data_IF_272861143659
#
_entry.id   IF_272861143659
#
_cell.length_a   1.000
_cell.length_b   1.000
_cell.length_c   1.000
_cell.angle_alpha   90.00
_cell.angle_beta   90.00
_cell.angle_gamma   90.00
#
_symmetry.space_group_name_H-M   'P 1'
#
loop_
_entity.id
_entity.type
_entity.pdbx_description
1 polymer ?
#
# COMPACT_ATOMS: atom_id res chain seq x y z
N UNK A 1 -28.14 23.01 8.36
CA UNK A 1 -28.78 22.19 7.60
C UNK A 1 -28.73 22.16 6.25
N UNK A 2 -27.63 21.35 5.30
CA UNK A 2 -26.94 21.81 3.73
C UNK A 2 -27.29 20.33 3.74
N UNK A 3 -27.58 19.46 2.26
CA UNK A 3 -27.92 18.46 1.73
C UNK A 3 -26.73 17.69 1.06
N UNK A 4 -26.07 16.94 2.09
CA UNK A 4 -24.63 16.07 1.81
C UNK A 4 -25.48 15.22 0.02
N UNK A 5 -26.03 15.52 -1.24
CA UNK A 5 -26.45 14.53 -2.05
C UNK A 5 -25.32 13.72 -2.47
N UNK A 6 -25.46 12.54 -1.83
CA UNK A 6 -24.37 11.44 -2.48
C UNK A 6 -25.00 10.47 -3.23
N UNK A 7 -23.97 10.90 -4.10
CA UNK A 7 -24.17 10.30 -5.52
C UNK A 7 -24.20 8.78 -5.34
N UNK A 8 -25.21 7.86 -4.89
CA UNK A 8 -25.01 6.07 -4.55
C UNK A 8 -25.04 5.68 -6.36
N UNK A 9 -23.57 5.86 -6.48
CA UNK A 9 -22.85 4.90 -7.82
C UNK A 9 -23.54 3.05 -7.00
N UNK A 10 -25.14 2.88 -7.55
CA UNK A 10 -25.12 1.60 -7.83
C UNK A 10 -24.80 0.61 -8.94
N UNK A 11 -22.86 -0.02 -8.37
CA UNK A 11 -22.45 -0.47 -9.09
C UNK A 11 -23.21 -2.07 -9.02
N UNK A 12 -24.15 -1.68 -10.25
CA UNK A 12 -24.82 -3.09 -10.39
C UNK A 12 -24.46 -4.50 -10.99
N UNK A 13 -23.26 -5.20 -10.22
CA UNK A 13 -22.31 -6.17 -11.05
C UNK A 13 -23.61 -7.58 -10.84
N UNK A 14 -23.92 -7.53 -12.60
CA UNK A 14 -25.22 -8.68 -12.47
C UNK A 14 -24.17 -10.13 -13.10
N UNK A 15 -24.53 -10.68 -11.66
CA UNK A 15 -24.01 -12.19 -11.61
C UNK A 15 -25.07 -13.22 -12.19
N UNK A 16 -24.23 -13.32 -13.59
CA UNK A 16 -25.60 -14.37 -14.20
C UNK A 16 -25.17 -15.80 -13.52
N UNK A 17 -25.34 -16.18 -12.94
CA UNK A 17 -25.60 -17.46 -12.01
C UNK A 17 -26.35 -18.62 -12.94
N UNK A 18 -25.53 -19.39 -13.89
CA UNK A 18 -25.54 -20.65 -14.81
C UNK A 18 -26.05 -21.30 -13.80
N UNK A 19 -27.21 -21.81 -13.71
CA UNK A 19 -28.36 -23.05 -13.29
C UNK A 19 -27.22 -24.02 -13.75
N UNK A 20 -26.22 -25.01 -13.10
CA UNK A 20 -25.97 -25.99 -13.80
C UNK A 20 -27.30 -27.11 -13.19
N UNK A 21 -27.41 -27.45 -14.05
CA UNK A 21 -28.89 -28.42 -14.01
C UNK A 21 -27.92 -30.03 -13.27
N UNK A 22 -28.40 -30.55 -12.65
CA UNK A 22 -28.00 -32.03 -12.35
C UNK A 22 -27.93 -32.80 -13.09
N UNK A 23 -26.50 -33.90 -13.90
CA UNK A 23 -26.53 -34.65 -15.18
C UNK A 23 -26.55 -35.81 -14.01
N UNK A 24 -27.46 -36.59 -13.61
CA UNK A 24 -27.33 -37.89 -13.00
C UNK A 24 -26.80 -39.05 -13.65
N UNK A 25 -25.60 -39.76 -13.39
CA UNK A 25 -24.81 -40.71 -13.78
C UNK A 25 -25.70 -42.35 -14.28
N UNK A 26 -25.50 -42.42 -15.35
CA UNK A 26 -25.84 -43.93 -16.14
C UNK A 26 -24.67 -44.77 -16.03
N UNK A 27 -25.00 -46.48 -15.81
CA UNK A 27 -23.52 -47.05 -16.34
C UNK A 27 -23.71 -47.82 -17.33
N UNK A 28 -22.01 -47.83 -17.58
CA UNK A 28 -21.93 -48.96 -18.76
C UNK A 28 -22.78 -49.68 -19.63
N UNK A 29 -22.57 -49.55 -20.85
CA UNK A 29 -22.51 -51.13 -21.31
C UNK A 29 -21.47 -50.90 -22.95
N UNK A 30 -20.32 -51.94 -23.10
CA UNK A 30 -20.01 -52.13 -24.18
C UNK A 30 -20.22 -52.33 -25.45
N UNK A 31 -19.25 -52.39 -26.22
CA UNK A 31 -18.98 -53.11 -27.05
C UNK A 31 -19.49 -52.77 -29.01
N UNK A 32 -18.78 -52.60 -29.87
CA UNK A 32 -18.92 -52.93 -31.23
C UNK A 32 -17.97 -52.08 -32.11
N UNK A 33 -16.99 -52.97 -32.98
CA UNK A 33 -15.47 -52.75 -33.48
C UNK A 33 -15.60 -52.78 -34.66
N UNK A 34 -14.60 -52.01 -35.67
CA UNK A 34 -14.46 -51.99 -37.31
C UNK A 34 -14.54 -50.78 -37.50
N UNK A 35 -13.77 -50.22 -38.41
CA UNK A 35 -13.21 -50.78 -39.64
C UNK A 35 -12.07 -49.67 -39.58
N UNK A 36 -10.84 -50.12 -40.15
CA UNK A 36 -9.37 -49.62 -40.73
C UNK A 36 -9.96 -49.02 -42.14
N UNK A 37 -9.26 -47.48 -42.52
CA UNK A 37 -8.76 -47.39 -43.71
C UNK A 37 -7.37 -46.90 -43.72
N UNK A 38 -6.13 -47.01 -44.18
CA UNK A 38 -5.15 -46.17 -44.24
C UNK A 38 -4.12 -46.13 -45.57
N UNK A 39 -4.11 -45.05 -45.74
CA UNK A 39 -2.76 -45.12 -47.00
C UNK A 39 -1.82 -43.46 -46.38
N UNK A 40 -0.79 -43.22 -46.17
CA UNK A 40 0.48 -44.27 -46.67
C UNK A 40 1.18 -44.00 -48.08
N UNK A 41 2.55 -43.13 -47.99
CA UNK A 41 3.71 -43.23 -48.74
C UNK A 41 4.37 -41.97 -48.51
N UNK A 42 5.55 -41.89 -47.54
CA UNK A 42 6.38 -42.57 -48.21
C UNK A 42 7.35 -41.75 -49.04
N UNK A 43 8.63 -41.19 -49.60
CA UNK A 43 10.13 -41.45 -48.82
C UNK A 43 10.86 -40.46 -49.25
N UNK A 44 12.09 -39.96 -48.64
CA UNK A 44 13.23 -41.21 -48.27
C UNK A 44 14.26 -40.13 -47.55
N UNK A 45 15.33 -40.67 -46.32
CA UNK A 45 16.25 -40.34 -46.01
C UNK A 45 17.37 -39.50 -46.64
N UNK A 46 18.19 -38.65 -45.74
CA UNK A 46 19.89 -38.97 -45.94
C UNK A 46 20.48 -38.67 -44.68
N UNK A 47 21.40 -39.40 -44.06
CA UNK A 47 21.91 -39.22 -42.64
C UNK A 47 23.70 -38.59 -43.06
N UNK A 48 23.76 -38.07 -41.45
CA UNK A 48 25.19 -37.87 -41.31
C UNK A 48 25.00 -37.56 -39.90
N UNK A 49 25.57 -38.81 -38.97
CA UNK A 49 25.86 -38.53 -37.14
C UNK A 49 27.52 -37.89 -37.10
N UNK A 50 27.12 -36.82 -36.06
CA UNK A 50 28.49 -36.52 -35.01
C UNK A 50 27.88 -36.69 -33.76
N UNK A 51 28.76 -37.35 -32.93
CA UNK A 51 28.62 -37.27 -31.51
C UNK A 51 29.57 -36.76 -30.18
N UNK A 52 28.91 -35.51 -29.32
CA UNK A 52 29.96 -35.41 -28.25
C UNK A 52 29.00 -35.09 -27.04
N UNK A 53 29.34 -35.85 -26.18
CA UNK A 53 29.46 -35.84 -24.89
C UNK A 53 27.97 -35.22 -24.23
N UNK A 54 27.59 -35.49 -22.87
CA UNK A 54 27.63 -34.94 -21.98
C UNK A 54 28.44 -34.53 -20.79
N UNK A 55 28.04 -33.37 -20.21
CA UNK A 55 28.67 -33.14 -18.70
C UNK A 55 27.50 -32.81 -18.66
N UNK A 56 27.42 -33.29 -17.15
CA UNK A 56 26.52 -32.86 -15.82
C UNK A 56 27.04 -31.44 -15.17
N UNK A 57 26.64 -30.33 -15.80
CA UNK A 57 27.01 -29.19 -14.99
C UNK A 57 25.65 -28.68 -14.08
N UNK A 58 26.03 -29.25 -12.76
CA UNK A 58 24.55 -28.99 -11.89
C UNK A 58 25.66 -27.24 -11.14
N UNK A 59 24.79 -25.73 -11.58
CA UNK A 59 24.89 -24.50 -11.31
C UNK A 59 24.37 -24.46 -10.07
N UNK A 60 24.86 -24.90 -9.02
CA UNK A 60 24.21 -24.75 -7.67
C UNK A 60 24.18 -23.05 -7.24
N UNK A 61 22.65 -22.81 -7.80
CA UNK A 61 21.81 -21.32 -8.00
C UNK A 61 22.00 -21.27 -5.79
N UNK A 62 23.39 -20.62 -5.58
CA UNK A 62 23.26 -20.12 -4.02
C UNK A 62 22.14 -19.37 -4.27
N UNK A 63 21.42 -19.58 -3.31
CA UNK A 63 20.33 -18.57 -2.70
C UNK A 63 21.05 -17.29 -2.27
N UNK A 64 21.13 -15.93 -2.83
CA UNK A 64 21.38 -14.58 -2.28
C UNK A 64 20.09 -15.11 -1.75
N UNK A 65 20.35 -15.18 -0.07
CA UNK A 65 19.80 -14.39 1.47
C UNK A 65 19.99 -12.98 1.68
N UNK A 66 19.40 -13.07 1.19
CA UNK A 66 18.79 -11.22 0.93
C UNK A 66 18.80 -10.81 2.59
N UNK A 67 19.83 -10.92 3.33
CA UNK A 67 20.19 -10.39 4.03
C UNK A 67 19.68 -9.08 4.17
N UNK A 68 18.57 -8.69 4.87
CA UNK A 68 18.69 -7.44 5.10
C UNK A 68 19.06 -6.63 6.17
N UNK A 69 20.34 -5.46 5.71
CA UNK A 69 21.13 -4.87 6.30
C UNK A 69 20.31 -4.30 7.32
N UNK A 70 20.64 -4.82 8.85
CA UNK A 70 19.87 -4.15 9.93
C UNK A 70 19.88 -3.04 10.06
N UNK A 71 20.74 -1.86 9.31
CA UNK A 71 21.05 -0.40 9.68
C UNK A 71 20.49 0.32 8.68
N UNK A 72 19.91 -0.19 7.85
CA UNK A 72 18.42 -0.45 6.61
C UNK A 72 17.04 -0.20 7.14
N UNK A 73 16.81 -0.57 7.58
CA UNK A 73 15.66 -0.93 8.30
C UNK A 73 14.41 0.16 8.97
N UNK A 74 13.75 0.76 8.74
CA UNK A 74 12.56 2.05 9.38
C UNK A 74 12.88 1.93 10.41
N UNK A 75 13.22 3.02 11.56
CA UNK A 75 12.91 3.06 12.95
C UNK A 75 11.49 3.37 13.10
N UNK A 76 10.51 2.44 13.20
CA UNK A 76 8.93 2.04 13.46
C UNK A 76 9.10 1.90 14.91
N UNK A 77 7.34 2.37 15.23
CA UNK A 77 6.96 1.88 16.04
C UNK A 77 5.72 1.37 15.68
N UNK A 78 5.01 -0.05 16.27
CA UNK A 78 3.97 -0.51 15.33
C UNK A 78 2.62 0.29 16.25
N UNK A 79 2.09 0.43 17.10
CA UNK A 79 1.15 1.13 17.13
C UNK A 79 1.50 2.97 16.70
N UNK A 80 2.23 3.53 15.95
CA UNK A 80 2.14 4.05 15.17
C UNK A 80 0.99 4.49 14.17
N UNK A 81 0.51 5.67 14.46
CA UNK A 81 -1.12 5.98 13.15
C UNK A 81 -0.72 5.42 11.64
N UNK A 82 -0.07 5.71 11.25
CA UNK A 82 0.03 5.45 9.75
C UNK A 82 0.50 4.14 9.62
N UNK A 83 0.44 3.37 10.60
CA UNK A 83 0.55 1.81 10.72
C UNK A 83 -0.48 0.72 10.82
N UNK A 84 -1.72 1.09 11.18
CA UNK A 84 -2.92 0.37 11.50
C UNK A 84 -3.20 -0.67 10.47
N UNK A 85 -3.07 -1.80 10.81
CA UNK A 85 -3.23 -2.85 9.56
C UNK A 85 -5.30 -3.01 9.79
N UNK A 86 -5.53 -2.88 8.63
CA UNK A 86 -7.13 -2.78 8.60
C UNK A 86 -7.23 -3.53 6.81
N UNK A 87 -7.80 -4.84 6.88
CA UNK A 87 -8.21 -5.37 6.21
C UNK A 87 -9.11 -6.85 6.16
N UNK A 88 -8.77 -8.16 5.28
CA UNK A 88 -10.00 -8.85 5.49
C UNK A 88 -10.10 -9.63 6.69
N UNK A 89 -8.61 -10.19 6.95
CA UNK A 89 -8.58 -10.58 8.47
C UNK A 89 -8.29 -9.75 9.30
N UNK A 90 -8.25 -7.85 9.62
CA UNK A 90 -8.18 -7.28 10.28
C UNK A 90 -9.06 -6.09 10.69
N UNK A 91 -10.44 -6.61 11.83
CA UNK A 91 -10.82 -5.40 11.65
C UNK A 91 -10.48 -4.28 12.78
N UNK A 92 -10.59 -2.84 12.29
CA UNK A 92 -10.21 -1.69 12.65
C UNK A 92 -10.86 -1.15 14.23
N UNK A 93 -9.37 -1.25 14.74
CA UNK A 93 -10.23 -1.08 16.31
C UNK A 93 -10.84 -0.02 16.82
N UNK A 94 -10.41 1.73 15.80
CA UNK A 94 -11.03 2.79 16.65
C UNK A 94 -11.27 3.40 14.38
N UNK A 95 -12.52 3.93 14.43
CA UNK A 95 -12.93 4.52 13.39
C UNK A 95 -12.07 5.98 13.47
N UNK A 96 -11.53 6.43 12.60
CA UNK A 96 -11.27 7.71 12.63
C UNK A 96 -11.77 8.91 13.06
N UNK A 97 -11.51 10.28 14.48
CA UNK A 97 -12.56 10.65 14.47
C UNK A 97 -12.87 12.22 13.48
N UNK A 98 -14.38 12.58 13.74
CA UNK A 98 -14.93 13.57 12.70
C UNK A 98 -13.88 14.57 13.12
N UNK A 99 -13.06 15.38 14.30
CA UNK A 99 -12.15 16.11 14.66
C UNK A 99 -10.95 16.34 13.74
N UNK A 100 -10.17 15.18 13.73
CA UNK A 100 -9.34 14.68 12.75
C UNK A 100 -9.41 14.33 11.31
N UNK A 101 -10.85 14.55 10.45
CA UNK A 101 -10.36 14.86 9.47
C UNK A 101 -10.34 15.85 8.58
N UNK A 102 -9.61 16.12 7.76
CA UNK A 102 -9.20 17.31 6.86
C UNK A 102 -9.88 16.85 5.47
N UNK A 103 -9.52 18.47 5.01
CA UNK A 103 -10.47 18.43 3.70
C UNK A 103 -9.91 18.48 2.35
N UNK A 104 -9.73 17.66 1.45
CA UNK A 104 -8.91 18.27 0.43
C UNK A 104 -9.51 19.28 -0.53
N UNK A 105 -8.66 19.23 -1.37
CA UNK A 105 -8.95 20.69 -2.51
C UNK A 105 -10.29 20.54 -3.44
N UNK A 106 -10.31 18.90 -3.53
CA UNK A 106 -11.20 18.52 -4.22
C UNK A 106 -12.38 18.25 -3.46
N UNK A 107 -12.41 18.43 -2.36
CA UNK A 107 -13.79 18.17 -1.30
C UNK A 107 -13.96 17.22 -0.84
N UNK A 108 -13.06 15.94 -1.19
CA UNK A 108 -12.79 14.58 -0.12
C UNK A 108 -12.28 14.89 1.16
N UNK A 109 -13.03 13.71 2.18
CA UNK A 109 -12.14 13.99 3.37
C UNK A 109 -11.06 12.61 3.87
N UNK A 110 -10.06 13.40 4.01
CA UNK A 110 -8.92 12.14 4.82
C UNK A 110 -8.37 12.24 5.90
N UNK A 111 -7.40 11.75 6.51
CA UNK A 111 -6.71 11.79 8.05
C UNK A 111 -6.38 13.29 7.71
N UNK A 112 -6.78 14.64 8.68
CA UNK A 112 -6.03 15.76 8.38
C UNK A 112 -4.21 15.48 8.39
N UNK A 113 -3.81 15.15 8.70
CA UNK A 113 -2.11 14.58 9.07
C UNK A 113 -1.78 14.07 7.48
N UNK A 114 -2.66 13.65 6.11
CA UNK A 114 -2.22 13.06 5.08
C UNK A 114 -2.66 13.87 4.08
N UNK A 115 -3.13 15.13 4.46
CA UNK A 115 -3.28 16.19 3.50
C UNK A 115 -2.33 16.65 2.84
N UNK A 116 -1.23 17.29 3.01
CA UNK A 116 -0.13 17.76 2.33
C UNK A 116 0.39 16.88 1.50
N UNK A 117 0.49 15.77 2.09
CA UNK A 117 1.17 14.54 1.23
C UNK A 117 0.10 14.48 -0.31
N UNK A 118 -1.30 14.27 0.30
CA UNK A 118 -2.23 14.04 -1.11
C UNK A 118 -1.61 15.26 -2.01
N UNK A 119 -2.07 16.50 -1.98
CA UNK A 119 -2.04 17.34 -2.61
C UNK A 119 -0.75 17.84 -3.51
N UNK A 120 0.35 17.33 -2.57
CA UNK A 120 1.58 17.18 -3.11
C UNK A 120 1.69 16.15 -4.27
N UNK A 121 1.21 15.02 -3.86
CA UNK A 121 1.33 13.74 -4.93
C UNK A 121 0.10 14.37 -5.91
N UNK A 122 -0.69 15.14 -5.97
CA UNK A 122 -1.69 15.36 -7.42
C UNK A 122 -0.81 16.10 -7.93
N UNK A 123 -0.05 17.36 -6.90
CA UNK A 123 0.13 18.63 -7.89
C UNK A 123 2.03 17.85 -8.96
N UNK A 124 2.61 16.71 -8.11
CA UNK A 124 3.44 16.27 -9.14
C UNK A 124 2.50 15.55 -10.13
N UNK A 125 1.89 14.51 -9.86
CA UNK A 125 1.43 13.70 -10.72
C UNK A 125 0.40 14.87 -12.17
N UNK A 126 0.27 15.87 -11.98
CA UNK A 126 -0.16 16.96 -13.07
C UNK A 126 0.53 17.21 -13.69
N UNK A 127 1.90 17.61 -13.22
CA UNK A 127 3.46 18.39 -13.69
C UNK A 127 3.76 17.23 -14.21
N UNK A 128 3.59 15.89 -14.35
CA UNK A 128 4.35 14.85 -15.19
C UNK A 128 2.74 14.54 -15.84
N UNK A 129 2.11 15.04 -16.23
CA UNK A 129 1.24 15.25 -17.56
C UNK A 129 0.08 13.97 -16.76
N UNK A 130 -0.40 13.03 -15.10
CA UNK A 130 -0.68 12.81 -15.30
C UNK A 130 -1.67 13.19 -14.21
N UNK A 131 -2.73 14.02 -14.34
CA UNK A 131 -3.40 14.43 -13.00
C UNK A 131 -4.81 13.45 -12.91
N UNK A 132 -4.32 13.62 -11.63
CA UNK A 132 -5.19 12.62 -10.56
C UNK A 132 -6.90 12.70 -10.43
N UNK A 133 -7.56 12.08 -10.50
CA UNK A 133 -9.41 12.23 -9.77
C UNK A 133 -9.31 10.89 -9.00
N UNK A 134 -10.57 11.93 -8.11
CA UNK A 134 -10.19 10.68 -6.87
C UNK A 134 -11.26 10.27 -6.67
N UNK A 135 -11.70 9.08 -6.58
CA UNK A 135 -12.74 8.60 -6.61
C UNK A 135 -13.33 7.91 -5.63
N UNK A 136 -12.55 7.89 -4.21
CA UNK A 136 -12.83 6.98 -2.96
C UNK A 136 -12.04 7.90 -2.05
N UNK A 137 -12.66 8.13 -0.34
CA UNK A 137 -11.33 8.46 0.27
C UNK A 137 -11.98 7.84 1.62
N UNK A 138 -11.92 8.74 2.87
CA UNK A 138 -12.67 8.05 4.11
C UNK A 138 -14.18 7.73 3.94
N UNK A 139 -14.33 6.67 4.29
CA UNK A 139 -15.51 6.46 4.42
C UNK A 139 -16.02 6.01 6.07
N UNK A 140 -17.36 6.37 6.61
CA UNK A 140 -17.36 6.49 7.97
C UNK A 140 -18.20 4.30 7.96
N UNK A 141 -17.59 3.90 9.21
CA UNK A 141 -18.27 2.42 9.40
C UNK A 141 -19.62 2.63 9.19
N UNK A 142 -20.32 3.54 9.60
CA UNK A 142 -21.71 3.31 9.62
C UNK A 142 -22.33 3.35 8.31
N UNK A 143 -21.80 4.49 7.45
CA UNK A 143 -22.17 4.28 5.85
C UNK A 143 -21.83 3.34 4.91
N UNK A 144 -20.76 2.47 5.40
CA UNK A 144 -20.47 1.07 4.97
C UNK A 144 -21.24 0.29 5.44
N UNK A 145 -21.86 0.12 6.69
CA UNK A 145 -22.79 -0.89 7.25
C UNK A 145 -24.48 0.04 6.48
N UNK A 146 -24.37 0.95 5.96
CA UNK A 146 -25.92 1.18 4.86
C UNK A 146 -26.27 0.59 4.15
N UNK A 147 -24.78 0.70 3.18
CA UNK A 147 -24.56 0.01 1.98
C UNK A 147 -24.88 -1.34 1.97
N UNK A 148 -24.04 -1.89 3.07
CA UNK A 148 -23.75 -3.61 3.00
C UNK A 148 -25.55 -4.14 3.42
N UNK A 149 -25.82 -3.83 4.60
CA UNK A 149 -27.33 -3.79 4.71
C UNK A 149 -28.44 -3.87 3.52
N UNK A 150 -28.26 -2.09 2.78
CA UNK A 150 -28.94 -2.28 1.78
C UNK A 150 -29.17 -3.84 0.39
N UNK A 151 -27.47 -4.44 0.32
CA UNK A 151 -26.90 -5.35 -0.47
C UNK A 151 -27.91 -6.94 0.12
N UNK A 152 -27.63 -6.91 1.55
CA UNK A 152 -28.22 -7.92 1.88
C UNK A 152 -29.91 -8.09 2.29
N UNK A 153 -30.23 -6.90 2.55
CA UNK A 153 -31.91 -6.81 2.14
C UNK A 153 -32.81 -6.75 0.69
N UNK A 154 -31.52 -6.75 -0.19
CA UNK A 154 -31.83 -6.80 -1.75
C UNK A 154 -31.74 -8.22 -1.95
N UNK A 155 -30.80 -8.81 -1.68
CA UNK A 155 -31.07 -10.50 -2.07
C UNK A 155 -31.92 -11.10 -1.35
N UNK A 156 -32.28 -10.54 0.12
CA UNK A 156 -33.46 -11.32 0.76
C UNK A 156 -34.87 -10.82 -0.19
N UNK A 157 -34.93 -9.93 -0.43
CA UNK A 157 -36.01 -9.83 -1.39
C UNK A 157 -36.21 -10.25 -2.47
N UNK A 158 -34.54 -10.76 -3.33
CA UNK A 158 -34.26 -11.91 -4.38
C UNK A 158 -35.38 -13.36 -4.12
N UNK A 159 -35.43 -13.88 -2.84
CA UNK A 159 -35.67 -15.00 -1.69
C UNK A 159 -34.48 -15.69 -1.18
N UNK A 160 -33.26 -14.85 -1.28
CA UNK A 160 -32.21 -16.06 -0.09
C UNK A 160 -32.54 -16.09 1.07
N UNK A 161 -31.70 -16.32 2.11
CA UNK A 161 -32.05 -16.43 3.20
C UNK A 161 -31.40 -15.52 3.62
N UNK A 162 -30.99 -14.81 5.08
CA UNK A 162 -30.22 -13.76 5.45
C UNK A 162 -28.41 -14.36 5.50
N UNK A 163 -28.23 -15.55 5.79
CA UNK A 163 -27.10 -16.18 5.80
C UNK A 163 -26.46 -16.47 4.45
N UNK A 164 -27.51 -16.81 3.43
CA UNK A 164 -26.94 -16.65 2.06
C UNK A 164 -26.42 -15.30 1.37
N UNK A 165 -27.59 -14.35 1.95
CA UNK A 165 -27.50 -13.09 1.39
C UNK A 165 -26.38 -12.27 2.04
N UNK A 166 -26.15 -12.17 3.07
CA UNK A 166 -24.66 -11.94 3.61
C UNK A 166 -23.79 -12.36 2.88
N UNK A 167 -23.56 -13.76 2.84
CA UNK A 167 -22.17 -14.51 1.78
C UNK A 167 -22.26 -13.98 0.41
N UNK A 168 -22.91 -13.66 0.27
CA UNK A 168 -23.15 -13.35 -1.37
C UNK A 168 -22.55 -11.77 -1.20
N UNK A 169 -23.45 -11.22 -0.50
CA UNK A 169 -22.82 -9.46 -0.57
C UNK A 169 -20.95 -9.47 -0.03
N UNK A 170 -20.84 -10.19 0.60
CA UNK A 170 -18.75 -10.63 1.02
C UNK A 170 -18.46 -11.04 -0.24
N UNK A 171 -19.11 -11.15 -1.07
CA UNK A 171 -18.08 -11.60 -2.88
C UNK A 171 -17.90 -10.07 -3.26
N UNK A 172 -18.65 -9.39 -3.29
CA UNK A 172 -18.49 -7.99 -3.79
C UNK A 172 -18.33 -6.58 -2.85
N UNK A 173 -18.59 -6.70 -1.69
CA UNK A 173 -18.84 -5.71 -0.72
C UNK A 173 -18.01 -6.02 0.38
N UNK A 174 -16.75 -5.37 0.83
CA UNK A 174 -16.17 -5.21 1.92
C UNK A 174 -17.20 -4.89 3.38
N UNK A 175 -16.86 -5.92 4.41
CA UNK A 175 -17.56 -5.64 5.24
C UNK A 175 -17.23 -4.90 6.32
N UNK A 176 -18.09 -4.58 6.89
CA UNK A 176 -18.47 -3.18 7.82
C UNK A 176 -17.14 -2.31 8.72
N UNK A 177 -15.99 -2.15 8.92
CA UNK A 177 -14.96 -2.41 10.01
C UNK A 177 -13.94 -2.83 9.33
N UNK A 178 -13.72 -3.34 7.97
CA UNK A 178 -12.49 -4.37 7.53
C UNK A 178 -12.12 -3.56 6.63
N UNK A 179 -12.80 -2.22 6.58
CA UNK A 179 -11.96 -1.36 4.81
C UNK A 179 -11.06 -0.23 5.28
N UNK A 180 -10.07 -0.41 4.56
CA UNK A 180 -8.82 0.69 4.98
C UNK A 180 -9.34 2.55 4.91
N UNK A 181 -10.17 2.55 4.36
CA UNK A 181 -11.13 4.01 4.35
C UNK A 181 -11.27 4.48 5.43
N UNK A 182 -11.80 3.69 6.45
CA UNK A 182 -12.29 4.08 7.76
C UNK A 182 -11.64 4.88 8.69
N UNK A 183 -9.99 4.60 7.90
CA UNK A 183 -8.78 4.85 8.81
C UNK A 183 -8.56 6.41 8.79
N UNK A 184 -9.15 6.97 7.57
CA UNK A 184 -8.59 7.99 6.13
C UNK A 184 -7.67 8.24 5.73
N UNK A 185 -6.54 7.18 6.06
CA UNK A 185 -5.46 6.49 4.98
C UNK A 185 -5.58 6.43 3.94
N UNK A 186 -6.71 5.73 3.50
CA UNK A 186 -6.67 4.88 2.47
C UNK A 186 -7.36 6.11 1.17
N UNK A 187 -6.96 6.13 -0.10
CA UNK A 187 -7.68 6.72 -1.16
C UNK A 187 -7.56 5.84 -2.81
N UNK A 188 -8.47 6.05 -3.23
CA UNK A 188 -8.76 5.52 -4.50
C UNK A 188 -8.72 6.63 -5.65
N UNK A 189 -7.61 6.33 -6.73
CA UNK A 189 -7.31 7.54 -7.44
C UNK A 189 -6.76 6.73 -8.47
N UNK A 190 -7.47 7.39 -9.79
CA UNK A 190 -6.90 7.19 -11.36
C UNK A 190 -6.01 8.73 -11.72
N UNK A 191 -5.65 8.54 -13.29
CA UNK A 191 -5.82 9.70 -14.24
C UNK A 191 -7.05 9.83 -14.92
N UNK A 192 -7.20 11.39 -14.87
CA UNK A 192 -8.16 11.96 -15.73
C UNK A 192 -8.10 11.19 -17.37
N UNK A 193 -7.45 10.77 -18.03
CA UNK A 193 -7.58 10.14 -19.23
C UNK A 193 -7.84 8.94 -18.56
N UNK A 194 -8.03 7.60 -18.10
CA UNK A 194 -8.47 6.48 -17.34
C UNK A 194 -9.77 6.88 -17.39
N UNK A 195 -9.75 8.23 -16.31
CA UNK A 195 -11.74 8.58 -16.16
C UNK A 195 -12.70 8.95 -17.24
N UNK A 196 -11.95 9.85 -17.89
CA UNK A 196 -12.86 10.09 -19.35
C UNK A 196 -13.23 8.73 -20.51
N UNK A 197 -12.04 8.42 -20.24
CA UNK A 197 -12.02 6.74 -21.57
C UNK A 197 -12.79 5.71 -20.99
N UNK A 198 -13.07 5.37 -19.46
CA UNK A 198 -13.90 4.46 -18.89
C UNK A 198 -15.40 4.63 -18.13
N UNK A 199 -16.52 4.82 -19.00
CA UNK A 199 -17.38 5.40 -17.99
C UNK A 199 -17.94 3.99 -16.98
N UNK A 200 -17.74 2.88 -16.82
CA UNK A 200 -18.18 1.50 -16.40
C UNK A 200 -17.61 1.42 -15.09
N UNK A 201 -16.45 0.89 -15.14
CA UNK A 201 -15.58 0.14 -14.46
C UNK A 201 -14.60 1.14 -14.49
N UNK A 202 -14.37 1.99 -13.33
CA UNK A 202 -13.24 3.10 -12.85
C UNK A 202 -12.30 2.20 -12.24
N UNK A 203 -12.89 1.40 -11.29
CA UNK A 203 -11.79 0.77 -10.94
C UNK A 203 -11.50 -0.65 -10.98
N UNK A 204 -10.31 -0.88 -12.03
CA UNK A 204 -10.09 -2.11 -12.67
C UNK A 204 -8.29 -1.97 -13.06
N UNK A 205 -8.15 -3.16 -12.96
CA UNK A 205 -6.49 -3.69 -13.08
C UNK A 205 -5.63 -2.81 -14.34
N UNK A 206 -6.44 -3.03 -15.14
CA UNK A 206 -6.51 -2.02 -16.29
C UNK A 206 -5.95 -0.88 -16.64
N UNK A 207 -6.09 -0.04 -15.00
CA UNK A 207 -5.49 1.34 -14.79
C UNK A 207 -3.84 1.41 -14.63
N UNK A 208 -3.24 0.00 -14.33
CA UNK A 208 -2.00 -0.19 -13.34
C UNK A 208 -1.07 -0.43 -14.99
N UNK A 209 -2.01 -0.59 -15.77
CA UNK A 209 -0.68 -0.62 -17.24
C UNK A 209 -0.72 0.45 -18.11
N UNK A 210 -1.85 1.87 -18.14
CA UNK A 210 -1.60 2.84 -18.44
C UNK A 210 -0.35 3.82 -17.98
N UNK A 211 -0.17 4.84 -18.44
CA UNK A 211 1.22 5.29 -18.40
C UNK A 211 0.73 6.24 -17.15
N UNK A 212 -0.57 6.77 -16.94
CA UNK A 212 -0.63 7.41 -15.34
C UNK A 212 -0.63 6.22 -14.10
N UNK A 213 -1.13 5.02 -14.14
CA UNK A 213 -0.95 4.03 -13.47
C UNK A 213 0.69 3.39 -13.26
N UNK A 214 1.71 3.15 -13.93
CA UNK A 214 3.15 2.90 -13.98
C UNK A 214 3.43 4.44 -13.11
N UNK A 215 3.08 5.44 -13.38
CA UNK A 215 3.44 6.47 -13.11
C UNK A 215 3.06 6.50 -11.32
N UNK A 216 2.41 6.63 -11.00
CA UNK A 216 1.73 6.26 -9.61
C UNK A 216 2.68 5.28 -9.08
N UNK A 217 2.25 3.54 -9.16
CA UNK A 217 3.17 2.65 -8.66
C UNK A 217 4.78 3.80 -8.59
N UNK A 218 5.25 4.40 -9.34
CA UNK A 218 7.43 4.54 -9.44
C UNK A 218 6.79 5.64 -8.37
N UNK A 219 6.01 6.61 -8.24
CA UNK A 219 6.26 8.13 -7.70
C UNK A 219 5.32 8.02 -6.09
N UNK A 220 4.55 7.08 -5.90
CA UNK A 220 3.59 7.28 -4.53
C UNK A 220 4.20 7.39 -3.24
N UNK A 221 5.07 6.25 -3.06
CA UNK A 221 6.50 6.65 -2.08
C UNK A 221 7.19 7.77 -1.86
N UNK A 222 7.36 8.48 -2.54
CA UNK A 222 7.84 9.83 -2.48
C UNK A 222 6.91 10.65 -1.14
N UNK A 223 5.91 10.41 -1.52
CA UNK A 223 4.91 10.72 -0.49
C UNK A 223 4.28 10.50 0.44
N UNK A 224 4.69 8.88 1.28
CA UNK A 224 4.33 8.13 1.99
C UNK A 224 3.36 7.26 1.85
N UNK A 225 2.55 7.23 0.23
CA UNK A 225 1.70 6.26 -0.15
C UNK A 225 2.42 4.93 -0.99
N UNK A 226 1.82 3.64 -0.87
CA UNK A 226 2.21 2.26 -1.38
C UNK A 226 1.05 2.29 -2.39
N UNK A 227 0.91 1.90 -3.35
CA UNK A 227 -0.01 0.98 -3.76
C UNK A 227 -0.49 -0.68 -3.21
N UNK A 228 -1.52 -0.62 -2.69
CA UNK A 228 -1.39 -1.38 -1.11
C UNK A 228 -1.84 -2.79 -1.27
N UNK A 229 -2.29 -2.63 -2.39
CA UNK A 229 -2.82 -4.89 -3.61
C UNK A 229 -1.64 -4.92 -4.53
N UNK A 230 -0.73 -4.62 -4.22
CA UNK A 230 0.73 -5.34 -5.66
C UNK A 230 0.04 -6.51 -6.72
N UNK A 231 0.50 -6.80 -7.29
CA UNK A 231 0.31 -7.54 -8.32
C UNK A 231 0.62 -9.02 -7.61
N UNK A 232 0.21 -9.93 -7.77
CA UNK A 232 0.56 -11.30 -7.15
C UNK A 232 0.55 -11.58 -5.30
N UNK A 233 0.51 -11.05 -5.03
CA UNK A 233 0.36 -10.79 -3.63
C UNK A 233 -0.79 -11.30 -2.88
N UNK A 234 -2.37 -11.41 -3.89
CA UNK A 234 -3.39 -11.90 -2.95
C UNK A 234 -3.65 -13.00 -2.13
N UNK A 235 -2.45 -13.88 -1.62
CA UNK A 235 -2.61 -15.32 -0.89
C UNK A 235 -2.40 -14.27 0.68
N UNK A 236 -1.63 -13.50 0.34
CA UNK A 236 -1.16 -12.47 1.90
C UNK A 236 -2.12 -11.72 2.01
N UNK A 237 -2.62 -10.70 0.87
CA UNK A 237 -3.41 -9.35 1.45
C UNK A 237 -5.39 -9.81 1.58
N UNK A 238 -5.67 -10.85 0.67
CA UNK A 238 -6.46 -11.34 0.12
C UNK A 238 -7.42 -10.54 -0.70
N UNK A 239 -6.81 -9.76 -1.19
CA UNK A 239 -7.54 -8.50 -1.87
C UNK A 239 -6.75 -8.55 -3.39
N UNK A 240 -7.30 -8.51 -4.57
CA UNK A 240 -6.50 -8.29 -6.29
C UNK A 240 -6.03 -7.38 -6.20
N UNK A 241 -5.23 -7.43 -7.56
CA UNK A 241 -4.25 -6.77 -7.79
C UNK A 241 -4.94 -4.70 -7.77
N UNK A 242 -4.98 -3.99 -6.75
CA UNK A 242 -5.74 -2.43 -7.30
C UNK A 242 -5.09 -1.48 -7.10
N UNK A 243 -4.50 -1.13 -8.56
CA UNK A 243 -3.81 -0.07 -8.75
C UNK A 243 -4.19 1.56 -8.31
N UNK A 244 -5.21 1.76 -7.99
CA UNK A 244 -5.71 2.88 -7.34
C UNK A 244 -5.94 3.18 -6.35
N UNK A 245 -5.73 1.85 -5.54
CA UNK A 245 -6.18 1.89 -4.12
C UNK A 245 -4.52 2.29 -3.55
N UNK A 246 -4.78 3.26 -2.68
CA UNK A 246 -3.16 4.38 -2.52
C UNK A 246 -3.50 4.12 -0.81
N UNK A 247 -2.77 3.41 -0.26
CA UNK A 247 -1.95 3.57 1.42
C UNK A 247 -1.48 4.23 1.79
N UNK A 248 -1.81 5.39 2.94
CA UNK A 248 -0.36 5.97 3.42
C UNK A 248 0.06 5.52 4.55
N UNK A 249 1.52 5.16 4.57
CA UNK A 249 2.26 4.54 5.63
C UNK A 249 3.08 5.68 6.16
N UNK A 250 3.52 6.89 5.35
CA UNK A 250 4.49 7.35 5.62
C UNK A 250 6.19 6.77 4.95
N UNK A 251 6.73 8.23 4.37
CA UNK A 251 8.08 7.94 3.42
C UNK A 251 9.02 7.14 3.45
N UNK A 252 9.25 6.54 4.84
CA UNK A 252 10.67 5.91 5.16
C UNK A 252 9.98 4.45 4.67
N UNK A 253 8.76 3.90 5.22
CA UNK A 253 7.99 2.96 5.03
C UNK A 253 7.67 2.35 3.90
N UNK A 254 7.06 3.36 3.21
CA UNK A 254 6.45 3.51 1.86
C UNK A 254 7.76 2.98 1.22
N UNK A 255 8.69 3.58 0.78
CA UNK A 255 10.21 3.60 0.47
C UNK A 255 10.85 1.90 0.59
N UNK A 256 10.92 1.69 1.80
CA UNK A 256 11.33 0.47 2.28
C UNK A 256 10.61 -1.06 1.53
N UNK A 257 9.05 -0.42 1.73
CA UNK A 257 8.03 -1.55 1.05
C UNK A 257 8.11 -1.87 -0.42
N UNK A 258 8.75 -0.40 -1.45
CA UNK A 258 8.66 -0.68 -2.58
C UNK A 258 9.79 -0.99 -3.19
N UNK A 259 11.14 -0.50 -1.93
CA UNK A 259 12.30 -1.31 -2.95
C UNK A 259 12.55 -2.80 -2.73
N UNK A 260 11.84 -3.62 -1.95
CA UNK A 260 12.05 -4.71 -1.29
C UNK A 260 10.65 -5.35 -1.97
N UNK A 261 10.27 -4.68 -2.84
CA UNK A 261 8.65 -6.14 -3.31
C UNK A 261 8.02 -6.81 -2.11
N UNK A 262 7.74 -5.88 -0.68
CA UNK A 262 7.01 -6.78 0.24
C UNK A 262 5.48 -5.63 0.03
N UNK A 263 4.62 -6.69 0.80
CA UNK A 263 3.42 -5.95 1.20
C UNK A 263 3.75 -5.54 2.76
N UNK A 264 2.42 -4.46 2.56
CA UNK A 264 2.33 -3.98 4.10
C UNK A 264 1.52 -4.89 4.96
N UNK A 265 1.82 -6.16 4.85
CA UNK A 265 1.58 -7.51 5.83
C UNK A 265 2.98 -7.62 6.03
N UNK A 266 3.92 -8.27 5.07
CA UNK A 266 4.94 -8.61 5.36
C UNK A 266 5.93 -7.77 6.11
N UNK A 267 5.88 -6.54 5.77
CA UNK A 267 6.65 -5.23 6.42
C UNK A 267 6.22 -5.05 8.28
N UNK A 268 4.80 -5.27 8.20
CA UNK A 268 4.80 -5.31 9.50
C UNK A 268 5.20 -6.63 10.42
N UNK A 269 5.26 -7.38 9.97
CA UNK A 269 5.81 -8.44 10.31
C UNK A 269 7.18 -8.75 10.69
N UNK A 270 8.20 -8.48 9.62
CA UNK A 270 9.36 -7.48 10.16
C UNK A 270 9.99 -6.89 10.67
N UNK A 271 9.07 -6.31 10.93
CA UNK A 271 9.05 -5.05 11.84
C UNK A 271 9.12 -5.36 13.19
N UNK A 272 7.73 -6.09 13.43
CA UNK A 272 7.93 -7.16 14.91
C UNK A 272 8.78 -7.91 15.16
N UNK A 273 9.87 -8.68 14.05
CA UNK A 273 10.90 -9.41 14.50
C UNK A 273 12.29 -8.38 14.67
N UNK A 274 12.24 -6.96 14.04
CA UNK A 274 13.32 -6.53 14.37
C UNK A 274 13.09 -5.69 15.77
N UNK A 275 11.86 -5.47 15.78
CA UNK A 275 11.85 -4.76 16.87
C UNK A 275 12.28 -5.61 18.68
N UNK A 276 11.40 -6.81 18.32
CA UNK A 276 12.22 -7.94 19.19
C UNK A 276 12.90 -8.46 19.48
N UNK A 277 14.17 -8.74 18.31
CA UNK A 277 15.33 -8.64 18.33
C UNK A 277 16.53 -7.64 19.04
N UNK A 278 16.02 -6.21 18.44
CA UNK A 278 17.03 -5.06 19.24
C UNK A 278 16.24 -5.11 20.89
N UNK A 279 15.00 -5.44 21.55
CA UNK A 279 15.01 -5.66 22.89
C UNK A 279 15.63 -6.65 23.69
N UNK A 280 15.29 -7.92 22.76
CA UNK A 280 16.67 -9.01 23.02
C UNK A 280 17.95 -8.86 23.29
N UNK A 281 18.56 -7.80 22.33
CA UNK A 281 20.06 -7.34 22.79
C UNK A 281 20.05 -6.52 23.70
N UNK A 282 19.38 -5.38 23.51
CA UNK A 282 19.40 -4.27 24.67
C UNK A 282 19.54 -4.78 25.83
N UNK A 283 18.79 -6.02 26.42
CA UNK A 283 18.03 -6.91 27.63
C UNK A 283 19.45 -7.66 28.16
N UNK A 284 20.02 -8.53 26.62
CA UNK A 284 21.27 -8.97 27.03
C UNK A 284 22.37 -8.39 27.30
N UNK A 285 22.81 -7.11 26.66
CA UNK A 285 23.92 -5.97 27.12
C UNK A 285 23.51 -5.91 28.53
N UNK A 286 22.39 -5.41 28.93
CA UNK A 286 21.57 -4.67 30.53
C UNK A 286 22.66 -5.74 31.62
N UNK A 287 21.74 -7.04 31.05
CA UNK A 287 22.69 -8.38 31.94
C UNK A 287 23.83 -8.50 31.96
N UNK A 288 24.92 -8.34 30.90
CA UNK A 288 25.70 -8.70 30.36
C UNK A 288 27.03 -7.95 31.30
N UNK A 289 26.92 -6.56 31.84
CA UNK A 289 27.42 -5.55 32.76
C UNK A 289 27.11 -4.76 34.10
N UNK A 290 26.97 -5.90 34.75
CA UNK A 290 26.93 -5.31 36.58
C UNK A 290 27.40 -4.19 37.14
N UNK A 291 28.47 -3.71 36.62
CA UNK A 291 29.94 -3.50 37.06
C UNK A 291 30.14 -1.55 36.24
N UNK A 292 29.42 -1.01 35.51
CA UNK A 292 29.53 0.02 34.82
C UNK A 292 28.61 1.05 35.25
N UNK A 293 28.48 1.58 36.38
CA UNK A 293 27.83 2.73 37.24
C UNK A 293 28.57 4.04 36.99
N UNK A 294 30.08 4.01 36.50
CA UNK A 294 30.74 5.12 36.69
C UNK A 294 30.76 5.75 35.13
N UNK A 295 30.12 5.10 33.91
CA UNK A 295 30.27 6.09 33.12
C UNK A 295 28.70 7.21 32.54
N UNK A 296 27.73 6.46 33.01
CA UNK A 296 26.54 7.50 32.75
C UNK A 296 26.74 8.53 33.52
N UNK A 297 27.04 8.70 34.60
CA UNK A 297 27.60 10.04 34.77
C UNK A 297 28.43 11.30 34.31
N UNK A 298 29.08 10.32 33.33
CA UNK A 298 30.78 11.22 32.64
C UNK A 298 30.45 11.40 31.69
N UNK A 299 29.58 10.56 30.91
CA UNK A 299 28.98 11.05 29.66
C UNK A 299 27.93 11.73 29.37
N UNK A 300 26.94 12.01 30.54
CA UNK A 300 26.17 13.08 30.27
C UNK A 300 26.75 14.70 30.92
N UNK A 301 27.53 14.54 31.69
CA UNK A 301 28.19 15.72 31.73
C UNK A 301 29.13 16.56 30.92
N UNK A 302 30.13 15.76 29.93
CA UNK A 302 30.50 16.25 28.93
C UNK A 302 29.71 16.88 27.92
N UNK A 303 28.84 15.86 27.40
CA UNK A 303 28.08 16.46 26.23
C UNK A 303 26.68 17.63 26.86
N UNK A 304 26.46 17.54 27.91
CA UNK A 304 25.55 18.68 28.41
C UNK A 304 26.66 20.42 28.52
N UNK A 305 28.33 20.17 28.59
CA UNK A 305 29.11 21.01 28.55
C UNK A 305 29.29 21.60 27.12
N UNK A 306 29.51 20.61 26.44
CA UNK A 306 30.04 20.70 24.84
C UNK A 306 28.77 21.01 23.86
N UNK A 307 27.60 20.62 24.19
CA UNK A 307 26.17 21.43 23.63
C UNK A 307 25.66 22.63 24.43
N UNK A 308 26.18 23.38 25.68
CA UNK A 308 25.97 23.99 26.33
C UNK A 308 27.35 25.08 25.69
N UNK A 309 28.18 25.13 25.42
CA UNK A 309 29.51 25.89 24.60
C UNK A 309 29.41 26.08 23.58
N UNK A 310 28.67 24.77 22.56
CA UNK A 310 28.63 25.15 21.16
C UNK A 310 27.14 26.61 20.90
N UNK A 311 26.47 26.00 21.36
CA UNK A 311 24.85 27.00 21.81
C UNK A 311 25.38 28.42 22.14
N UNK A 312 26.37 28.78 22.91
CA UNK A 312 27.27 30.28 23.04
C UNK A 312 28.35 30.08 22.07
N UNK A 313 28.53 29.63 21.09
CA UNK A 313 29.48 30.10 20.18
C UNK A 313 28.59 30.21 18.76
N UNK A 314 27.51 29.82 18.37
CA UNK A 314 26.13 29.83 17.55
C UNK A 314 26.00 31.22 17.94
N UNK A 315 25.34 31.41 19.05
CA UNK A 315 24.60 32.74 19.66
C UNK A 315 26.05 33.75 19.73
N UNK A 316 26.93 33.82 19.29
CA UNK A 316 28.26 34.82 19.28
C UNK A 316 28.75 35.12 17.43
N UNK A 317 28.84 33.59 17.00
CA UNK A 317 28.25 33.28 15.62
C UNK A 317 27.06 34.44 15.02
N UNK A 318 26.01 33.99 15.48
CA UNK A 318 24.81 34.51 14.39
C UNK A 318 24.87 35.96 15.00
N UNK A 319 24.69 36.25 16.59
CA UNK A 319 25.16 37.83 16.71
C UNK A 319 25.98 38.55 16.02
N UNK A 320 26.91 38.60 16.00
CA UNK A 320 28.08 39.43 14.86
C UNK A 320 27.76 40.06 13.65
N UNK A 321 26.83 39.07 13.19
CA UNK A 321 26.56 39.54 11.69
C UNK A 321 25.48 40.28 11.60
N UNK A 322 24.29 40.54 12.69
CA UNK A 322 23.30 41.50 12.82
C UNK A 322 23.75 43.19 13.09
N UNK A 323 24.95 43.09 13.93
CA UNK A 323 25.53 44.34 14.13
C UNK A 323 26.28 45.09 13.37
N UNK A 324 27.07 44.12 12.13
CA UNK A 324 27.55 44.37 11.16
C UNK A 324 27.08 45.45 9.89
N UNK A 325 25.51 45.08 9.64
CA UNK A 325 25.18 45.49 8.98
C UNK A 325 24.28 46.66 9.33
N UNK A 326 24.47 47.37 10.74
CA UNK A 326 23.77 48.50 10.99
C UNK A 326 24.26 49.91 11.41
N UNK A 327 25.98 49.44 10.96
CA UNK A 327 26.79 50.58 11.11
C UNK A 327 26.77 51.34 10.10
N UNK A 328 27.10 50.85 8.82
CA UNK A 328 27.22 51.25 7.29
C UNK A 328 26.45 52.27 6.57
N UNK A 329 25.26 52.43 6.79
CA UNK A 329 24.73 53.12 6.45
C UNK A 329 24.02 54.51 6.97
N UNK A 330 25.01 55.40 8.32
CA UNK A 330 25.04 56.87 8.29
C UNK A 330 26.20 57.42 8.00
N UNK A 331 26.65 57.63 6.62
CA UNK A 331 27.43 59.29 6.55
C UNK A 331 27.45 59.64 4.78
N UNK A 332 26.44 60.38 4.19
CA UNK A 332 26.64 61.33 3.60
C UNK A 332 25.54 62.58 3.57
N UNK A 333 25.93 63.60 3.41
CA UNK A 333 25.10 64.51 2.65
C UNK A 333 24.30 65.30 3.85
N UNK A 334 25.12 65.91 4.68
CA UNK A 334 24.55 67.64 5.07
C UNK A 334 25.51 68.86 3.85
N UNK A 335 24.43 69.26 3.16
CA UNK A 335 25.16 70.75 2.93
C UNK A 335 23.76 71.08 1.72
N UNK A 336 23.20 72.29 2.47
CA UNK A 336 22.03 72.94 1.57
C UNK A 336 21.25 72.75 0.99
#
# INVERSE_FOLDING_TARGET
MAAAAGFLFLVLLTIQVNRVTAVTPIKNLSIARSTTQTVTSATTESSSQTSTEYSEGAQEQAAVSDEVNEDDFPTVSLNYWSLALVGPKNKIVSEIAQEDLGKLSNGYLVDKRIVSAYEELAEAAKVAGHPLVMVSAYRSVEYQQEIFDANVNSLIRQGNTKEEAIRITKLTFTEPGYSEHHTGLAIDVIDEDWYQNHTGELLNEGFGVTDGGKWLQAHAREYGFIIRYPKGKHDITQIDYEPWHLRYVGVEVATYIEEHEVTFEEFLDEAKEHITRKEAELSYHELADPLQEDWIFTNSLTRNQENSQRAQEELLMSGGDLFAKNVFSQTKEVKK
#
